data_IF_963990123739
#
_entry.id   IF_963990123739
#
_cell.length_a   1.000
_cell.length_b   1.000
_cell.length_c   1.000
_cell.angle_alpha   90.00
_cell.angle_beta   90.00
_cell.angle_gamma   90.00
#
_symmetry.space_group_name_H-M   'P 1'
#
loop_
_entity.id
_entity.type
_entity.pdbx_description
1 polymer ?
#
# COMPACT_ATOMS: atom_id res chain seq x y z
N UNK A 1 -23.51 54.87 -18.33
CA UNK A 1 -21.27 55.19 -18.24
C UNK A 1 -20.99 55.14 -16.75
N UNK A 2 -20.44 53.92 -16.48
CA UNK A 2 -19.79 54.14 -15.07
C UNK A 2 -18.22 54.73 -15.16
N UNK A 3 -18.04 55.53 -14.18
CA UNK A 3 -16.99 55.86 -13.37
C UNK A 3 -16.47 55.24 -12.80
N UNK A 4 -14.84 54.75 -12.94
CA UNK A 4 -14.15 54.06 -11.58
C UNK A 4 -14.07 54.71 -10.57
N UNK A 5 -14.29 54.65 -9.35
CA UNK A 5 -13.07 55.16 -8.29
C UNK A 5 -12.32 54.09 -7.64
N UNK A 6 -11.10 53.84 -7.97
CA UNK A 6 -10.49 52.84 -6.96
C UNK A 6 -9.79 53.31 -5.76
N UNK A 7 -10.07 52.54 -4.67
CA UNK A 7 -9.15 52.86 -3.35
C UNK A 7 -7.94 52.39 -3.48
N UNK A 8 -7.04 52.77 -3.23
CA UNK A 8 -5.28 51.95 -3.09
C UNK A 8 -5.13 51.63 -1.54
N UNK A 9 -4.37 50.45 -1.53
CA UNK A 9 -3.44 50.30 -0.39
C UNK A 9 -3.32 49.10 -0.01
N UNK A 10 -2.35 48.59 0.07
CA UNK A 10 -1.90 46.92 0.37
C UNK A 10 -0.39 46.03 -0.13
N UNK A 11 0.68 47.05 -0.42
CA UNK A 11 2.03 46.68 -0.82
C UNK A 11 2.18 45.21 0.53
N UNK A 12 2.89 44.26 0.53
CA UNK A 12 4.15 43.45 -0.36
C UNK A 12 4.11 42.12 0.64
N UNK A 13 5.33 41.09 -0.21
CA UNK A 13 5.64 40.41 -1.16
C UNK A 13 5.12 39.14 -1.15
N UNK A 14 4.81 38.53 -2.19
CA UNK A 14 4.85 36.87 -1.85
C UNK A 14 5.74 36.47 -3.08
N UNK A 15 7.11 35.73 -2.57
CA UNK A 15 8.29 35.30 -3.65
C UNK A 15 7.31 34.72 -4.70
N UNK A 16 7.21 35.03 -5.82
CA UNK A 16 7.18 34.43 -7.01
C UNK A 16 8.81 33.59 -7.52
N UNK A 17 8.67 32.48 -6.69
CA UNK A 17 9.92 31.23 -7.28
C UNK A 17 8.75 30.85 -8.00
N UNK A 18 8.86 31.17 -9.11
CA UNK A 18 8.88 30.79 -10.63
C UNK A 18 9.63 29.35 -10.95
N UNK A 19 9.86 28.24 -10.26
CA UNK A 19 10.16 27.18 -11.25
C UNK A 19 10.00 27.04 -12.13
N UNK A 20 11.31 28.07 -13.07
CA UNK A 20 11.13 27.68 -14.40
C UNK A 20 12.09 25.67 -14.89
N UNK A 21 11.21 25.07 -15.32
CA UNK A 21 11.34 23.87 -15.99
C UNK A 21 10.51 23.36 -16.32
N UNK A 22 9.26 23.56 -17.83
CA UNK A 22 9.01 22.39 -17.91
C UNK A 22 9.78 21.63 -18.84
N UNK A 23 9.98 20.64 -18.87
CA UNK A 23 10.41 19.74 -20.01
C UNK A 23 9.17 19.92 -20.80
N UNK A 24 9.70 19.90 -22.36
CA UNK A 24 9.04 19.47 -23.39
C UNK A 24 8.21 18.35 -23.63
N UNK A 25 7.82 16.97 -23.10
CA UNK A 25 7.34 16.18 -23.25
C UNK A 25 6.79 16.50 -24.70
N UNK A 26 7.33 15.59 -25.64
CA UNK A 26 7.37 15.49 -27.16
C UNK A 26 6.05 14.22 -26.32
N UNK A 27 4.56 14.61 -27.13
CA UNK A 27 4.05 13.56 -27.19
C UNK A 27 4.35 12.16 -28.50
N UNK A 28 5.01 11.47 -28.31
CA UNK A 28 5.13 10.55 -29.20
C UNK A 28 4.00 9.54 -28.53
N UNK A 29 2.87 9.16 -29.60
CA UNK A 29 1.74 8.44 -29.00
C UNK A 29 2.84 6.97 -29.29
N UNK A 30 2.48 6.71 -27.70
CA UNK A 30 2.70 5.21 -27.47
C UNK A 30 1.81 4.17 -28.28
N UNK A 31 2.01 3.86 -29.68
CA UNK A 31 0.82 2.78 -29.84
C UNK A 31 1.61 1.81 -29.22
N UNK A 32 0.82 0.97 -28.73
CA UNK A 32 0.69 -0.32 -28.17
C UNK A 32 0.86 -1.26 -29.11
N UNK A 33 1.57 -1.66 -29.56
CA UNK A 33 1.89 -2.77 -30.62
C UNK A 33 2.39 -4.12 -29.93
N UNK A 34 1.27 -4.49 -29.84
CA UNK A 34 1.63 -6.22 -28.99
C UNK A 34 2.42 -6.92 -29.74
N UNK A 35 3.56 -7.53 -29.58
CA UNK A 35 4.43 -8.02 -30.11
C UNK A 35 5.57 -8.84 -28.63
N UNK A 36 5.32 -9.61 -28.36
CA UNK A 36 6.37 -10.50 -27.80
C UNK A 36 6.10 -10.75 -26.15
N UNK A 37 6.08 -11.40 -25.37
CA UNK A 37 6.60 -11.30 -23.68
C UNK A 37 8.07 -11.51 -23.92
N UNK A 38 8.49 -10.34 -24.09
CA UNK A 38 10.18 -10.34 -23.41
C UNK A 38 9.75 -10.02 -21.96
N UNK A 39 10.78 -10.67 -21.03
CA UNK A 39 10.56 -10.99 -19.67
C UNK A 39 10.93 -9.61 -19.29
N UNK A 40 10.30 -9.02 -18.57
CA UNK A 40 10.54 -7.68 -18.25
C UNK A 40 11.64 -7.68 -17.29
N UNK A 41 12.88 -7.66 -17.34
CA UNK A 41 14.16 -7.81 -16.15
C UNK A 41 14.22 -6.10 -15.35
N UNK A 42 13.53 -6.66 -14.06
CA UNK A 42 13.39 -5.65 -13.06
C UNK A 42 14.86 -5.47 -13.02
N UNK A 43 15.15 -4.48 -12.04
CA UNK A 43 16.63 -4.01 -11.16
C UNK A 43 16.38 -5.09 -9.86
N UNK A 44 17.64 -5.67 -10.02
CA UNK A 44 17.60 -6.57 -8.79
C UNK A 44 17.36 -5.89 -7.18
N UNK A 45 17.55 -5.20 -7.00
CA UNK A 45 16.96 -4.06 -6.15
C UNK A 45 15.56 -4.34 -5.75
N UNK A 46 14.81 -4.15 -6.67
CA UNK A 46 13.43 -4.01 -7.19
C UNK A 46 12.66 -5.35 -7.00
N UNK A 47 13.62 -6.27 -7.48
CA UNK A 47 13.05 -8.00 -7.45
C UNK A 47 13.18 -8.45 -6.56
N UNK A 48 14.05 -7.99 -5.63
CA UNK A 48 14.07 -8.43 -4.21
C UNK A 48 13.14 -7.62 -3.21
N UNK A 49 12.98 -6.88 -3.72
CA UNK A 49 11.75 -6.32 -2.51
C UNK A 49 10.20 -6.40 -2.78
N UNK A 50 10.31 -6.87 -3.97
CA UNK A 50 9.22 -7.58 -4.35
C UNK A 50 8.68 -8.78 -4.24
N UNK A 51 9.92 -9.59 -3.92
CA UNK A 51 9.86 -11.30 -3.20
C UNK A 51 9.19 -11.13 -1.59
N UNK A 52 10.03 -10.05 -1.19
CA UNK A 52 9.65 -9.94 0.54
C UNK A 52 8.55 -9.57 0.57
N UNK A 53 8.01 -8.69 -0.36
CA UNK A 53 6.36 -8.17 -0.16
C UNK A 53 5.04 -10.30 0.12
N UNK A 54 5.83 -10.84 -0.66
CA UNK A 54 5.08 -12.27 -0.67
C UNK A 54 4.59 -12.94 0.32
N UNK A 55 3.58 -13.23 0.79
CA UNK A 55 3.33 -13.43 2.32
C UNK A 55 3.82 -14.88 2.68
N UNK A 56 4.60 -16.04 3.90
CA UNK A 56 4.57 -17.02 3.56
C UNK A 56 3.69 -18.10 3.73
N UNK A 57 4.19 -19.07 2.60
CA UNK A 57 3.02 -20.00 3.78
C UNK A 57 2.37 -20.88 3.98
N UNK A 58 3.60 -21.07 5.66
CA UNK A 58 3.56 -21.08 6.82
C UNK A 58 2.31 -20.33 7.39
N UNK A 59 2.01 -19.34 7.40
CA UNK A 59 0.83 -18.83 7.71
C UNK A 59 -0.25 -19.33 7.23
N UNK A 60 -0.58 -19.82 6.42
CA UNK A 60 -1.70 -20.89 6.45
C UNK A 60 -2.16 -21.92 7.28
N UNK A 61 -1.23 -21.98 7.78
CA UNK A 61 -1.73 -23.18 8.76
C UNK A 61 -1.80 -22.73 10.32
N UNK A 62 -1.98 -21.69 10.21
CA UNK A 62 -2.29 -20.23 11.90
C UNK A 62 -3.37 -20.56 11.77
N UNK A 63 -4.13 -21.01 13.37
CA UNK A 63 -5.10 -20.80 14.07
C UNK A 63 -5.42 -19.29 14.48
N UNK A 64 -6.69 -19.11 14.70
CA UNK A 64 -7.31 -17.68 15.27
C UNK A 64 -6.32 -17.05 16.32
N UNK A 65 -6.04 -17.91 17.14
CA UNK A 65 -5.46 -17.84 18.22
C UNK A 65 -3.77 -17.30 17.78
N UNK A 66 -3.09 -17.86 17.12
CA UNK A 66 -1.63 -17.50 16.33
C UNK A 66 -2.07 -16.04 15.91
N UNK A 67 -3.59 -15.72 14.86
CA UNK A 67 -3.49 -14.69 14.64
C UNK A 67 -3.86 -13.58 15.31
N UNK A 68 -4.81 -14.13 16.37
CA UNK A 68 -4.51 -12.86 17.66
C UNK A 68 -3.28 -12.48 18.39
N UNK A 69 -2.75 -13.27 18.44
CA UNK A 69 -1.02 -12.96 18.96
C UNK A 69 0.12 -12.09 18.16
N UNK A 70 -0.24 -12.54 16.88
CA UNK A 70 0.38 -11.77 15.61
C UNK A 70 -0.11 -10.19 15.76
N UNK A 71 -1.60 -9.86 15.93
CA UNK A 71 -2.09 -8.63 15.70
C UNK A 71 -1.42 -8.10 17.46
N UNK A 72 -1.61 -8.78 18.20
CA UNK A 72 -0.98 -8.37 19.53
C UNK A 72 1.07 -7.75 19.54
N UNK A 73 1.56 -8.44 18.81
CA UNK A 73 2.84 -8.13 18.21
C UNK A 73 3.06 -7.20 17.47
N UNK A 74 2.12 -7.18 16.67
CA UNK A 74 2.05 -5.83 15.39
C UNK A 74 1.31 -4.85 15.93
N UNK A 75 0.42 -4.20 17.49
CA UNK A 75 0.47 -3.53 18.16
C UNK A 75 -1.53 -3.34 17.66
N UNK A 76 -2.03 -3.97 16.92
CA UNK A 76 -3.09 -3.95 16.67
C UNK A 76 -4.40 -5.10 17.30
N UNK A 77 -4.10 -5.28 19.19
CA UNK A 77 -4.68 -5.99 19.89
C UNK A 77 -6.16 -5.27 19.86
N UNK A 78 -6.68 -4.13 19.75
CA UNK A 78 -7.61 -4.02 19.57
C UNK A 78 -8.76 -4.31 18.42
N UNK A 79 -8.12 -4.96 17.52
CA UNK A 79 -8.93 -5.39 16.72
C UNK A 79 -9.16 -6.85 16.42
N UNK A 80 -8.80 -7.57 17.51
CA UNK A 80 -8.75 -9.02 17.86
C UNK A 80 -10.33 -9.55 17.55
N UNK A 81 -10.88 -8.84 18.08
CA UNK A 81 -12.52 -9.31 17.82
C UNK A 81 -12.91 -8.88 16.61
N UNK A 82 -12.48 -8.22 16.10
CA UNK A 82 -12.97 -8.07 14.42
C UNK A 82 -12.10 -8.73 13.80
N UNK A 83 -10.89 -9.45 14.05
CA UNK A 83 -10.25 -10.58 13.52
C UNK A 83 -10.59 -12.10 13.95
N UNK A 84 -11.35 -11.69 14.94
CA UNK A 84 -12.12 -13.11 16.13
C UNK A 84 -12.16 -14.83 14.95
N UNK A 85 -12.67 -14.70 13.99
CA UNK A 85 -12.85 -15.44 12.93
C UNK A 85 -12.04 -16.17 11.95
N UNK A 86 -10.75 -14.93 12.22
CA UNK A 86 -9.87 -14.84 10.87
C UNK A 86 -9.22 -15.54 11.55
N UNK A 87 -8.66 -16.93 10.31
CA UNK A 87 -7.44 -17.91 10.72
C UNK A 87 -5.94 -17.91 9.71
N UNK A 88 -5.41 -18.38 9.72
CA UNK A 88 -3.58 -18.23 8.89
C UNK A 88 -4.29 -17.87 7.07
N UNK A 89 -5.19 -19.13 7.03
CA UNK A 89 -5.56 -18.97 5.55
C UNK A 89 -6.58 -17.67 5.09
N UNK A 90 -7.43 -17.26 5.74
CA UNK A 90 -7.86 -15.82 5.46
C UNK A 90 -6.58 -14.64 5.65
N UNK A 91 -6.13 -14.94 6.04
CA UNK A 91 -4.95 -13.40 7.17
C UNK A 91 -3.84 -14.16 5.71
N UNK A 92 -3.25 -14.99 4.77
CA UNK A 92 -2.52 -15.28 3.94
C UNK A 92 -3.06 -14.64 2.68
N UNK A 93 -4.62 -14.47 2.18
CA UNK A 93 -5.57 -13.97 1.26
C UNK A 93 -5.56 -12.83 1.49
N UNK A 94 -5.70 -12.67 2.90
CA UNK A 94 -5.74 -10.80 3.16
C UNK A 94 -4.47 -10.31 2.58
N UNK A 95 -3.33 -10.30 3.12
CA UNK A 95 -1.83 -10.28 2.48
C UNK A 95 -2.03 -10.50 1.09
N UNK A 96 -2.49 -11.31 0.28
CA UNK A 96 -2.43 -11.32 -1.49
C UNK A 96 -3.16 -9.83 -1.85
N UNK A 97 -4.50 -9.54 -1.13
CA UNK A 97 -5.50 -8.55 -1.64
C UNK A 97 -4.68 -7.30 -1.52
N UNK A 98 -3.93 -7.35 -0.62
CA UNK A 98 -2.73 -5.50 -0.38
C UNK A 98 -1.81 -5.92 -1.39
N UNK A 99 -1.43 -6.73 -1.89
CA UNK A 99 -0.75 -6.57 -3.41
C UNK A 99 -1.41 -6.59 -4.54
N UNK A 100 -2.56 -7.39 -4.49
CA UNK A 100 -2.67 -7.32 -6.36
C UNK A 100 -4.31 -6.13 -6.55
N UNK A 101 -4.98 -6.04 -5.19
CA UNK A 101 -5.99 -4.91 -4.97
C UNK A 101 -5.62 -4.03 -3.90
N UNK A 102 -4.56 -2.97 -3.48
CA UNK A 102 -4.27 -1.82 -3.12
C UNK A 102 -5.09 -0.84 -2.81
N UNK A 103 -6.24 -0.26 -4.08
CA UNK A 103 -7.11 0.43 -3.48
C UNK A 103 -8.15 -0.35 -2.90
N UNK A 104 -8.50 -1.05 -3.44
CA UNK A 104 -9.76 -1.95 -2.94
C UNK A 104 -9.79 -2.81 -1.37
N UNK A 105 -8.30 -2.77 -1.50
CA UNK A 105 -7.58 -3.41 0.23
C UNK A 105 -8.30 -1.99 1.06
N UNK A 106 -7.19 -0.68 0.92
CA UNK A 106 -7.50 0.19 1.72
C UNK A 106 -8.61 1.08 2.08
N UNK A 107 -9.78 1.12 0.92
CA UNK A 107 -11.45 1.30 0.94
C UNK A 107 -12.30 0.11 1.69
N UNK A 108 -11.69 -1.11 1.73
CA UNK A 108 -12.52 -2.04 2.30
C UNK A 108 -12.18 -1.89 3.94
N UNK A 109 -11.05 -1.40 4.31
CA UNK A 109 -10.32 -1.65 6.00
C UNK A 109 -11.40 -0.12 6.11
N UNK A 110 -11.16 0.59 5.23
CA UNK A 110 -12.35 2.33 5.86
C UNK A 110 -13.25 2.19 5.67
N UNK A 111 -14.09 1.20 4.80
CA UNK A 111 -15.32 1.54 4.66
C UNK A 111 -15.81 0.56 5.34
N UNK A 112 -15.73 -1.11 5.50
CA UNK A 112 -15.97 -2.13 6.21
C UNK A 112 -15.41 -2.04 7.61
N UNK A 113 -14.41 -1.51 8.43
CA UNK A 113 -14.61 -1.70 9.69
C UNK A 113 -14.16 -0.25 10.12
N UNK A 114 -14.19 1.13 9.48
CA UNK A 114 -13.74 2.20 9.94
C UNK A 114 -12.30 2.39 10.23
N UNK A 115 -11.45 1.95 9.83
CA UNK A 115 -10.36 1.91 10.22
C UNK A 115 -9.29 3.08 9.97
N UNK A 116 -9.01 4.01 10.86
CA UNK A 116 -8.05 5.17 10.72
C UNK A 116 -7.34 4.79 9.36
N UNK A 117 -7.06 5.51 8.78
CA UNK A 117 -5.54 5.51 7.76
C UNK A 117 -4.21 4.91 8.73
N UNK A 118 -4.25 5.54 9.87
CA UNK A 118 -2.61 4.81 10.83
C UNK A 118 -2.79 3.92 10.80
N UNK A 119 -4.00 3.41 11.13
CA UNK A 119 -3.75 1.91 11.48
C UNK A 119 -3.93 0.93 9.94
N UNK A 120 -4.75 1.65 8.88
CA UNK A 120 -4.75 0.59 7.75
C UNK A 120 -2.79 0.47 6.79
N UNK A 121 -2.52 1.47 7.23
CA UNK A 121 -0.63 1.55 7.36
C UNK A 121 -0.23 0.52 7.90
N UNK A 122 -0.37 0.38 9.53
CA UNK A 122 0.24 -0.29 10.78
C UNK A 122 -0.04 -1.65 10.10
N UNK A 123 -1.75 -1.69 9.53
CA UNK A 123 -2.29 -3.65 9.43
C UNK A 123 -1.03 -3.70 7.88
N UNK A 124 -1.46 -3.08 6.78
CA UNK A 124 -0.74 -3.41 5.76
C UNK A 124 1.18 -3.78 5.53
N UNK A 125 1.57 -2.92 6.99
CA UNK A 125 2.84 -3.02 7.27
C UNK A 125 3.35 -4.78 7.90
N UNK A 126 2.19 -4.36 8.56
CA UNK A 126 2.38 -5.98 9.69
C UNK A 126 1.80 -7.28 8.69
N UNK A 127 1.40 -7.01 7.45
CA UNK A 127 0.86 -8.08 6.61
C UNK A 127 2.12 -8.49 5.33
N UNK A 128 2.94 -7.48 5.60
CA UNK A 128 4.05 -7.35 4.45
C UNK A 128 5.07 -8.29 5.78
N UNK A 129 4.89 -8.14 7.01
CA UNK A 129 6.21 -9.05 7.44
C UNK A 129 5.79 -10.21 7.64
N UNK A 130 4.95 -10.90 7.38
CA UNK A 130 4.03 -12.18 7.04
C UNK A 130 5.11 -13.13 6.03
N UNK A 131 6.43 -11.94 5.29
CA UNK A 131 6.75 -13.11 4.65
C UNK A 131 8.11 -13.61 5.43
N UNK A 132 8.56 -13.22 6.49
CA UNK A 132 9.35 -13.38 7.51
C UNK A 132 9.01 -14.83 8.23
N UNK A 133 7.80 -15.33 8.45
CA UNK A 133 7.80 -16.80 8.87
C UNK A 133 7.82 -17.72 8.17
N UNK A 134 9.24 -18.46 8.30
CA UNK A 134 10.00 -19.57 7.58
C UNK A 134 8.71 -21.09 7.67
N UNK A 135 8.71 -21.44 6.42
CA UNK A 135 7.85 -22.26 6.53
C UNK A 135 8.54 -23.40 7.26
N UNK A 136 7.80 -24.01 8.76
CA UNK A 136 8.48 -25.30 9.43
C UNK A 136 8.98 -26.67 8.32
N UNK A 137 10.05 -26.59 7.85
CA UNK A 137 9.98 -27.99 7.19
C UNK A 137 9.98 -28.88 7.98
N UNK A 138 9.66 -29.83 8.47
CA UNK A 138 10.24 -31.06 9.24
C UNK A 138 11.47 -31.32 9.23
N UNK A 139 12.29 -30.86 10.50
CA UNK A 139 13.99 -31.49 10.13
C UNK A 139 13.49 -33.32 10.15
N UNK A 140 13.86 -33.91 8.85
CA UNK A 140 13.77 -35.21 8.88
C UNK A 140 15.32 -35.48 9.25
#
# INVERSE_FOLDING_TARGET
MPSSSASPRGQHPEGAYFFNSTPHIDTASVSCSSTAINAIHLPAPLEAYLVEQIPSKAVRGWQEEQVRQWLADHSLAHYADAFSCINGLQLYELAWQRIRGCDSFFRSLSSGMNMPLYEQLLLSSALASLHNYPDSSPSS
#
